data_IF_322119333479
#
_entry.id   IF_322119333479
#
_cell.length_a   1.000
_cell.length_b   1.000
_cell.length_c   1.000
_cell.angle_alpha   90.00
_cell.angle_beta   90.00
_cell.angle_gamma   90.00
#
_symmetry.space_group_name_H-M   'P 1'
#
loop_
_entity.id
_entity.type
_entity.pdbx_description
1 polymer ?
#
# COMPACT_ATOMS: atom_id res chain seq x y z
N UNK A 1 -6.13 -21.44 -17.69
CA UNK A 1 -6.95 -20.15 -17.69
C UNK A 1 -6.59 -19.83 -16.35
N UNK A 2 -5.59 -19.11 -15.84
CA UNK A 2 -5.40 -18.22 -14.85
C UNK A 2 -6.36 -17.29 -14.94
N UNK A 3 -6.99 -17.37 -13.72
CA UNK A 3 -8.14 -16.17 -13.80
C UNK A 3 -7.57 -14.91 -13.34
N UNK A 4 -6.99 -13.76 -13.94
CA UNK A 4 -6.50 -12.89 -13.79
C UNK A 4 -6.79 -11.81 -12.86
N UNK A 5 -6.98 -12.19 -11.90
CA UNK A 5 -7.85 -11.36 -10.58
C UNK A 5 -7.55 -10.23 -10.25
N UNK A 6 -5.80 -10.15 -10.52
CA UNK A 6 -5.52 -8.74 -9.45
C UNK A 6 -5.90 -7.50 -10.70
N UNK A 7 -6.05 -7.91 -11.89
CA UNK A 7 -6.53 -6.96 -13.37
C UNK A 7 -7.43 -6.92 -13.43
N UNK A 8 -8.95 -7.54 -12.54
CA UNK A 8 -10.46 -7.49 -12.57
C UNK A 8 -9.99 -5.94 -12.11
N UNK A 9 -11.29 -4.84 -12.80
CA UNK A 9 -11.62 -3.54 -12.38
C UNK A 9 -12.18 -3.65 -11.31
N UNK A 10 -12.67 -4.90 -10.12
CA UNK A 10 -12.83 -4.61 -8.76
C UNK A 10 -12.51 -4.89 -7.97
N UNK A 11 -11.07 -5.77 -8.05
CA UNK A 11 -9.27 -5.62 -7.44
C UNK A 11 -9.08 -4.58 -7.41
N UNK A 12 -9.18 -3.84 -8.57
CA UNK A 12 -8.21 -2.74 -8.73
C UNK A 12 -8.83 -1.21 -7.49
N UNK A 13 -9.97 -1.37 -8.19
CA UNK A 13 -11.26 -0.45 -7.10
C UNK A 13 -10.86 -0.52 -5.70
N UNK A 14 -10.76 -1.91 -5.39
CA UNK A 14 -10.63 -2.57 -3.69
C UNK A 14 -8.53 -2.22 -3.42
N UNK A 15 -7.96 -2.25 -4.15
CA UNK A 15 -6.50 -2.11 -4.06
C UNK A 15 -6.37 -0.51 -4.28
N UNK A 16 -6.78 0.42 -4.85
CA UNK A 16 -7.11 2.15 -4.52
C UNK A 16 -7.75 2.12 -3.44
N UNK A 17 -9.07 1.34 -3.14
CA UNK A 17 -9.19 1.71 -1.53
C UNK A 17 -8.41 1.92 -0.55
N UNK A 18 -7.89 0.61 -0.60
CA UNK A 18 -6.39 -0.15 0.60
C UNK A 18 -5.54 1.03 0.61
N UNK A 19 -5.25 1.66 -0.83
CA UNK A 19 -3.74 2.99 -0.77
C UNK A 19 -4.86 3.50 -0.55
N UNK A 20 -5.73 4.83 -0.68
CA UNK A 20 -6.47 5.34 0.06
C UNK A 20 -6.31 5.76 1.54
N UNK A 21 -6.97 4.69 2.34
CA UNK A 21 -6.98 4.44 3.36
C UNK A 21 -6.09 4.20 3.85
N UNK A 22 -4.61 4.01 3.64
CA UNK A 22 -3.33 3.61 3.89
C UNK A 22 -2.96 4.92 4.24
N UNK A 23 -2.92 5.57 3.13
CA UNK A 23 -2.62 7.20 3.56
C UNK A 23 -2.95 8.12 4.06
N UNK A 24 -4.49 7.65 4.69
CA UNK A 24 -5.03 8.39 5.82
C UNK A 24 -4.99 7.49 6.81
N UNK A 25 -4.63 6.03 7.19
CA UNK A 25 -3.96 5.91 8.49
C UNK A 25 -2.47 6.78 8.84
N UNK A 26 -1.48 7.02 7.50
CA UNK A 26 -0.56 7.52 7.98
C UNK A 26 -0.68 9.22 8.42
N UNK A 27 -1.46 9.41 7.81
CA UNK A 27 -1.69 10.95 7.98
C UNK A 27 -2.06 10.95 9.39
N UNK A 28 -3.18 10.16 9.66
CA UNK A 28 -3.84 10.14 11.73
C UNK A 28 -2.18 9.64 12.24
N UNK A 29 -1.67 8.44 11.81
CA UNK A 29 -0.40 8.11 12.94
C UNK A 29 0.78 9.34 12.81
N UNK A 30 1.05 9.74 11.55
CA UNK A 30 1.83 11.31 11.81
C UNK A 30 1.47 12.26 12.65
N UNK A 31 0.36 12.80 12.81
CA UNK A 31 -0.34 13.87 13.78
C UNK A 31 -0.24 12.99 15.02
N UNK A 32 -0.22 12.02 15.32
CA UNK A 32 -0.67 11.34 16.69
C UNK A 32 1.00 11.13 17.59
N UNK A 33 2.02 10.51 16.68
CA UNK A 33 3.05 10.47 16.59
C UNK A 33 4.01 11.76 16.69
N UNK A 34 3.65 13.00 17.03
CA UNK A 34 4.29 13.42 16.80
C UNK A 34 3.80 14.99 17.67
N UNK A 35 4.76 15.53 18.67
CA UNK A 35 3.79 16.41 19.89
C UNK A 35 4.09 17.66 19.15
N UNK A 36 3.23 19.07 19.73
CA UNK A 36 3.50 20.58 19.30
C UNK A 36 3.62 20.37 18.27
N UNK A 37 3.54 21.77 17.34
CA UNK A 37 3.19 21.87 16.22
C UNK A 37 3.78 21.61 14.91
N UNK A 38 5.34 20.82 15.08
CA UNK A 38 5.44 19.90 14.13
C UNK A 38 4.59 18.26 13.91
N UNK A 39 3.16 18.03 14.65
CA UNK A 39 2.32 17.83 14.11
C UNK A 39 1.89 17.68 12.98
N UNK A 40 1.57 19.17 12.41
CA UNK A 40 1.08 19.14 10.98
C UNK A 40 1.83 19.04 10.20
N UNK A 41 3.04 18.97 10.28
CA UNK A 41 3.79 19.10 9.27
C UNK A 41 3.95 17.38 9.09
N UNK A 42 4.26 16.51 10.23
CA UNK A 42 4.24 14.96 10.12
C UNK A 42 2.77 14.26 9.43
N UNK A 43 1.55 14.86 9.65
CA UNK A 43 0.57 14.75 9.42
C UNK A 43 0.64 14.55 7.55
N UNK A 44 1.14 15.93 6.97
CA UNK A 44 1.15 16.04 5.82
C UNK A 44 2.37 14.89 4.62
N UNK A 45 3.94 15.17 5.18
CA UNK A 45 5.23 14.47 5.13
C UNK A 45 5.30 13.12 5.48
N UNK A 46 4.07 12.09 6.04
CA UNK A 46 4.55 11.21 6.20
C UNK A 46 3.72 9.95 5.04
N UNK A 47 1.91 10.63 4.52
CA UNK A 47 1.55 10.73 3.74
C UNK A 47 1.96 10.56 2.26
N UNK A 48 2.84 11.65 2.33
CA UNK A 48 3.23 12.49 0.95
C UNK A 48 4.52 11.58 0.62
N UNK A 49 5.38 11.13 1.67
CA UNK A 49 6.79 10.37 1.60
C UNK A 49 5.79 8.78 1.23
N UNK A 50 5.20 8.51 1.75
CA UNK A 50 4.81 7.19 1.07
C UNK A 50 3.92 6.95 -0.10
N UNK A 51 3.02 8.48 -0.72
CA UNK A 51 2.92 8.52 -1.87
C UNK A 51 3.75 8.23 -2.98
N UNK A 52 4.89 8.96 -2.51
CA UNK A 52 5.69 9.28 -3.42
C UNK A 52 6.72 8.00 -3.54
N UNK A 53 6.95 7.04 -2.43
CA UNK A 53 7.45 5.75 -2.48
C UNK A 53 6.76 4.91 -3.70
N UNK A 54 5.34 4.61 -2.92
CA UNK A 54 4.56 4.24 -4.19
C UNK A 54 4.40 4.50 -5.44
N UNK A 55 4.72 5.99 -6.00
CA UNK A 55 4.38 6.07 -7.06
C UNK A 55 5.66 5.97 -7.91
N UNK A 56 6.66 5.99 -7.57
CA UNK A 56 7.66 6.57 -8.05
C UNK A 56 8.99 5.18 -8.09
N UNK A 57 8.20 4.12 -7.30
CA UNK A 57 9.17 3.00 -7.94
C UNK A 57 8.23 1.58 -8.18
N UNK A 58 8.11 1.17 -9.23
CA UNK A 58 7.26 0.24 -9.34
C UNK A 58 7.89 -0.78 -10.69
N UNK A 59 7.55 -1.86 -10.76
CA UNK A 59 7.73 -2.94 -12.09
C UNK A 59 7.50 -2.60 -13.47
N UNK A 60 8.71 -2.27 -14.35
CA UNK A 60 7.84 -2.09 -15.57
C UNK A 60 7.15 -2.88 -16.44
N UNK A 61 6.14 -2.27 -16.74
CA UNK A 61 5.06 -3.19 -17.48
C UNK A 61 3.91 -3.66 -16.64
N UNK A 62 4.03 -3.17 -15.35
CA UNK A 62 2.99 -4.16 -14.45
C UNK A 62 1.58 -2.94 -14.87
N UNK A 63 0.27 -3.97 -15.40
CA UNK A 63 -0.69 -3.50 -16.08
C UNK A 63 -1.67 -3.04 -14.81
N UNK A 64 -1.20 -3.60 -14.24
CA UNK A 64 -2.30 -3.23 -13.01
C UNK A 64 -1.64 -1.90 -12.86
N UNK A 65 -0.93 -0.92 -13.35
CA UNK A 65 -0.47 0.60 -13.36
C UNK A 65 -0.59 1.27 -14.73
N UNK A 66 -0.32 2.47 -15.25
CA UNK A 66 -0.26 3.26 -16.20
C UNK A 66 0.88 2.24 -16.93
N UNK A 67 1.99 1.56 -16.42
CA UNK A 67 3.12 1.31 -16.96
C UNK A 67 4.53 1.99 -16.98
N UNK A 68 4.23 3.55 -16.61
CA UNK A 68 4.88 4.48 -16.62
C UNK A 68 5.64 4.78 -14.94
N UNK A 69 6.83 4.04 -14.79
CA UNK A 69 7.87 4.04 -13.34
C UNK A 69 8.75 5.27 -13.72
N UNK A 70 8.84 5.98 -12.65
CA UNK A 70 10.37 6.72 -12.47
C UNK A 70 11.39 6.05 -12.08
N UNK A 71 11.44 5.16 -11.24
CA UNK A 71 12.20 3.78 -11.30
C UNK A 71 11.92 2.98 -11.09
N UNK A 72 12.52 2.11 -12.09
CA UNK A 72 12.23 0.57 -12.45
C UNK A 72 13.32 -0.18 -11.60
N UNK A 73 12.08 -1.37 -11.05
CA UNK A 73 12.40 -1.65 -9.36
C UNK A 73 11.77 -3.09 -9.89
N UNK A 74 12.78 -4.36 -9.42
CA UNK A 74 12.59 -5.45 -9.43
C UNK A 74 11.30 -6.21 -8.80
N UNK A 75 10.68 -6.97 -9.52
CA UNK A 75 8.90 -7.41 -9.06
C UNK A 75 9.49 -7.76 -7.57
N UNK A 76 9.90 -8.41 -6.78
CA UNK A 76 10.33 -9.29 -5.44
C UNK A 76 10.54 -7.77 -4.79
N UNK A 77 11.24 -6.62 -5.22
CA UNK A 77 11.41 -5.17 -4.74
C UNK A 77 10.14 -4.68 -4.56
N UNK A 78 9.52 -4.88 -5.45
CA UNK A 78 7.79 -3.88 -5.91
C UNK A 78 6.90 -4.57 -5.14
N UNK A 79 7.05 -5.71 -4.50
CA UNK A 79 6.29 -6.80 -3.60
C UNK A 79 6.72 -6.21 -2.33
N UNK A 80 8.00 -6.09 -1.75
CA UNK A 80 7.96 -5.49 -0.89
C UNK A 80 7.42 -4.41 -0.18
N UNK A 81 7.74 -3.42 -1.20
CA UNK A 81 7.38 -1.55 -1.02
C UNK A 81 6.26 -2.00 -1.23
N UNK A 82 5.42 -2.78 -1.64
CA UNK A 82 3.25 -3.12 -1.33
C UNK A 82 3.42 -3.36 0.11
N UNK A 83 3.97 -4.43 0.58
CA UNK A 83 4.01 -4.47 1.50
C UNK A 83 4.24 -3.57 3.04
N UNK A 84 5.43 -3.04 2.33
CA UNK A 84 5.85 -2.17 3.23
C UNK A 84 4.97 -0.39 3.33
N UNK A 85 4.10 -0.63 2.12
CA UNK A 85 2.90 0.86 2.14
C UNK A 85 2.32 0.28 2.43
N UNK A 86 1.14 -0.55 2.40
CA UNK A 86 -0.06 -1.67 2.44
C UNK A 86 0.33 -1.69 4.10
N UNK A 87 1.02 -2.61 4.23
CA UNK A 87 0.72 -3.13 5.97
C UNK A 87 1.62 -2.61 7.02
N UNK A 88 2.17 -1.29 6.33
CA UNK A 88 2.95 0.04 7.58
C UNK A 88 1.30 0.62 7.99
N UNK A 89 0.14 0.53 7.09
CA UNK A 89 -0.89 1.20 7.60
C UNK A 89 -1.44 0.58 8.97
N UNK A 90 -1.41 -0.66 8.90
CA UNK A 90 -1.22 -1.51 9.94
C UNK A 90 -0.72 -1.46 11.16
N UNK A 91 0.70 -1.24 10.92
CA UNK A 91 1.44 -0.85 11.81
C UNK A 91 0.98 0.11 12.76
N UNK A 92 0.76 1.03 11.40
CA UNK A 92 0.18 3.11 11.97
C UNK A 92 -0.68 2.58 13.03
N UNK A 93 -2.24 1.56 12.62
CA UNK A 93 -3.14 1.61 13.66
C UNK A 93 -2.81 1.01 14.65
N UNK A 94 -1.89 -0.08 14.77
CA UNK A 94 -1.60 -0.70 16.24
C UNK A 94 -0.96 0.17 17.02
N UNK A 95 -0.35 1.33 16.22
CA UNK A 95 0.36 2.21 17.00
C UNK A 95 -0.35 2.97 17.60
N UNK A 96 -1.34 3.49 17.19
CA UNK A 96 -2.25 4.33 17.56
C UNK A 96 -3.13 3.78 18.55
N UNK A 97 -3.50 2.75 19.12
CA UNK A 97 -3.87 1.86 19.42
C UNK A 97 -5.34 1.44 19.57
N UNK A 98 -5.33 1.59 17.76
CA UNK A 98 -6.75 1.27 16.71
C UNK A 98 -6.69 0.17 16.82
N UNK A 99 -6.45 -1.21 17.65
CA UNK A 99 -6.56 -2.67 17.63
C UNK A 99 -7.93 -3.07 16.74
N UNK A 100 -8.87 -2.88 16.75
CA UNK A 100 -10.15 -3.61 16.11
C UNK A 100 -9.56 -2.86 14.82
N UNK A 101 -9.70 -1.55 13.91
CA UNK A 101 -9.58 -1.41 12.38
C UNK A 101 -8.16 -2.66 12.57
N UNK A 102 -7.09 -1.93 13.20
CA UNK A 102 -6.04 -3.26 12.53
C UNK A 102 -6.46 -3.97 11.83
N UNK A 103 -7.25 -4.90 13.39
CA UNK A 103 -7.60 -6.58 13.10
C UNK A 103 -8.30 -6.48 11.46
N UNK A 104 -9.55 -5.88 11.32
CA UNK A 104 -9.94 -5.79 10.08
C UNK A 104 -9.17 -5.20 8.63
N UNK A 105 -8.76 -4.61 9.05
CA UNK A 105 -7.73 -3.86 7.73
C UNK A 105 -6.86 -5.00 7.12
N UNK A 106 -6.41 -5.85 8.30
CA UNK A 106 -5.20 -6.90 7.77
C UNK A 106 -6.17 -8.06 7.50
N UNK A 107 -6.91 -8.04 7.74
CA UNK A 107 -7.81 -9.61 7.33
C UNK A 107 -8.23 -9.01 5.64
N UNK A 108 -8.73 -7.71 5.48
CA UNK A 108 -9.10 -7.24 4.07
C UNK A 108 -7.61 -7.38 3.18
N UNK A 109 -6.69 -6.71 3.63
CA UNK A 109 -5.35 -6.42 3.31
C UNK A 109 -4.89 -8.23 2.78
N UNK A 110 -4.76 -9.16 3.87
CA UNK A 110 -4.74 -10.82 3.49
C UNK A 110 -5.67 -11.28 2.19
N UNK A 111 -6.93 -10.99 2.42
CA UNK A 111 -7.83 -11.69 1.54
C UNK A 111 -7.29 -11.53 0.26
N UNK A 112 -6.95 -9.87 -0.07
CA UNK A 112 -6.93 -9.34 -1.20
C UNK A 112 -5.89 -9.77 -1.84
N UNK A 113 -4.11 -9.81 -1.11
CA UNK A 113 -3.28 -10.11 -1.23
C UNK A 113 -3.64 -12.04 -1.85
N UNK A 114 -3.76 -12.95 -1.59
CA UNK A 114 -4.95 -14.41 -1.41
C UNK A 114 -4.95 -14.03 -2.61
N UNK A 115 -6.45 -13.19 -2.80
CA UNK A 115 -7.21 -13.52 -4.05
C UNK A 115 -6.61 -12.92 -5.13
N UNK A 116 -5.41 -12.08 -5.03
CA UNK A 116 -4.38 -11.44 -6.16
C UNK A 116 -3.12 -12.20 -6.16
N UNK A 117 -3.20 -13.61 -6.11
CA UNK A 117 -2.17 -14.41 -5.76
C UNK A 117 -1.36 -14.55 -7.60
N UNK A 118 -1.70 -14.11 -8.39
CA UNK A 118 -1.95 -13.95 -9.66
C UNK A 118 -0.73 -12.96 -10.00
N UNK A 119 -1.07 -11.53 -9.53
CA UNK A 119 0.49 -10.50 -9.32
C UNK A 119 1.67 -11.19 -8.18
N UNK A 120 1.58 -11.41 -7.37
CA UNK A 120 2.34 -11.63 -6.68
C UNK A 120 3.43 -12.75 -7.54
N UNK A 121 2.82 -13.78 -7.80
CA UNK A 121 3.37 -14.72 -8.68
C UNK A 121 4.15 -14.32 -10.22
N UNK A 122 3.28 -12.91 -10.64
CA UNK A 122 4.04 -12.19 -11.75
C UNK A 122 5.34 -11.50 -11.28
N UNK A 123 5.03 -10.45 -10.02
CA UNK A 123 5.93 -10.04 -9.31
C UNK A 123 7.66 -10.84 -8.94
N UNK A 124 7.16 -11.70 -8.91
CA UNK A 124 8.16 -13.07 -8.49
C UNK A 124 8.70 -13.49 -9.26
N UNK A 125 8.48 -13.18 -10.57
CA UNK A 125 9.31 -13.29 -12.30
C UNK A 125 9.58 -12.71 -12.64
N UNK A 126 9.73 -11.15 -12.58
CA UNK A 126 9.80 -10.06 -13.47
C UNK A 126 10.93 -9.18 -12.37
#
# INVERSE_FOLDING_TARGET
>A
MTIALAYNPFFLALRFLLEVFALGCYAVWGWRAVPGPLRFVAAIAVPVAMAMLWGNFATAGDEARSGETTFDTPGPLRLLLELAVLGGAWAALRHIGALQVAKYYLIVLVVYHVCAYDRIWWLLRH
#
